data_IF_291322998336
#
_entry.id   IF_291322998336
#
_cell.length_a   1.000
_cell.length_b   1.000
_cell.length_c   1.000
_cell.angle_alpha   90.00
_cell.angle_beta   90.00
_cell.angle_gamma   90.00
#
_symmetry.space_group_name_H-M   'P 1'
#
loop_
_entity.id
_entity.type
_entity.pdbx_description
1 polymer ?
#
# COMPACT_ATOMS: atom_id res chain seq x y z
N UNK A 1 6.19 -9.12 4.42
CA UNK A 1 4.78 -9.09 4.22
C UNK A 1 4.12 -9.69 3.47
N UNK A 2 4.50 -10.81 1.68
CA UNK A 2 4.11 -11.18 1.07
C UNK A 2 3.45 -13.00 2.00
N UNK A 3 4.06 -13.21 2.87
CA UNK A 3 3.77 -14.54 3.48
C UNK A 3 3.07 -14.12 4.22
N UNK A 4 2.28 -13.09 4.99
CA UNK A 4 1.50 -12.27 5.60
C UNK A 4 0.08 -11.88 4.88
N UNK A 5 0.46 -11.54 3.28
CA UNK A 5 -0.61 -11.05 2.68
C UNK A 5 -1.00 -12.62 2.41
N UNK A 6 -0.95 -13.66 1.68
CA UNK A 6 -1.24 -14.89 1.91
C UNK A 6 -1.94 -15.37 2.90
N UNK A 7 -1.53 -15.11 4.18
CA UNK A 7 -2.39 -15.45 5.21
C UNK A 7 -3.43 -15.06 5.77
N UNK A 8 -3.26 -13.46 5.19
CA UNK A 8 -4.61 -12.21 6.02
C UNK A 8 -5.66 -12.54 4.51
N UNK A 9 -5.63 -13.01 3.72
CA UNK A 9 -6.44 -13.21 2.53
C UNK A 9 -7.87 -14.36 2.88
N UNK A 10 -7.69 -14.82 3.50
CA UNK A 10 -9.07 -15.65 3.71
C UNK A 10 -9.64 -14.41 5.01
N UNK A 11 -9.23 -14.13 5.64
CA UNK A 11 -9.90 -13.09 6.59
C UNK A 11 -10.23 -11.92 5.75
N UNK A 12 -9.80 -11.52 5.11
CA UNK A 12 -10.10 -10.17 4.12
C UNK A 12 -11.25 -10.77 2.76
N UNK A 13 -11.15 -11.85 2.65
CA UNK A 13 -12.43 -12.42 1.75
C UNK A 13 -13.55 -12.40 2.80
N UNK A 14 -13.35 -13.16 3.67
CA UNK A 14 -14.55 -13.49 4.75
C UNK A 14 -15.30 -11.94 5.26
N UNK A 15 -13.92 -10.78 5.54
CA UNK A 15 -14.72 -9.42 5.84
C UNK A 15 -15.22 -8.63 4.73
N UNK A 16 -14.97 -9.19 3.31
CA UNK A 16 -14.99 -7.80 2.20
C UNK A 16 -16.17 -8.72 1.43
N UNK A 17 -16.50 -10.27 1.42
CA UNK A 17 -17.42 -10.97 0.54
C UNK A 17 -17.74 -11.85 1.04
N UNK A 18 -17.94 -11.95 2.07
CA UNK A 18 -18.41 -12.93 3.40
C UNK A 18 -17.99 -14.54 2.67
N UNK A 19 -16.82 -14.83 2.13
CA UNK A 19 -16.38 -16.27 1.41
C UNK A 19 -15.18 -16.49 2.08
N UNK A 20 -14.84 -17.33 1.99
CA UNK A 20 -12.98 -17.41 2.61
C UNK A 20 -12.41 -17.63 1.39
N UNK A 21 -12.86 -17.83 0.41
CA UNK A 21 -12.12 -17.53 -1.07
C UNK A 21 -12.94 -16.70 -2.18
N UNK A 22 -12.25 -15.59 -2.29
CA UNK A 22 -12.84 -14.52 -3.28
C UNK A 22 -12.03 -14.21 -4.38
N UNK A 23 -12.57 -14.37 -5.85
CA UNK A 23 -11.76 -13.81 -6.63
C UNK A 23 -11.62 -12.00 -7.16
N UNK A 24 -12.03 -11.31 -6.19
CA UNK A 24 -12.33 -9.70 -6.54
C UNK A 24 -11.19 -8.97 -6.60
N UNK A 25 -10.23 -8.90 -5.27
CA UNK A 25 -9.86 -8.00 -5.05
C UNK A 25 -8.72 -8.84 -4.14
N UNK A 26 -7.64 -8.61 -3.80
CA UNK A 26 -6.19 -8.65 -3.47
C UNK A 26 -6.02 -7.72 -1.87
N UNK A 27 -6.12 -8.33 -0.91
CA UNK A 27 -5.40 -7.62 0.11
C UNK A 27 -4.59 -6.50 -0.04
N UNK A 28 -4.45 -5.15 0.89
CA UNK A 28 -3.37 -4.19 0.54
C UNK A 28 -2.27 -4.46 0.65
N UNK A 29 -1.90 -5.85 1.48
CA UNK A 29 -0.27 -6.33 1.68
C UNK A 29 0.02 -6.89 0.28
N UNK A 30 -0.85 -7.20 -0.60
CA UNK A 30 -0.25 -7.50 -1.84
C UNK A 30 0.67 -6.15 -3.12
N UNK A 31 -0.52 -5.27 -2.52
CA UNK A 31 -0.16 -3.80 -3.01
C UNK A 31 1.39 -3.64 -2.41
N UNK A 32 1.45 -3.36 -1.03
CA UNK A 32 2.50 -3.17 -0.19
C UNK A 32 4.00 -4.31 -0.70
N UNK A 33 3.17 -5.14 -0.72
CA UNK A 33 4.53 -6.48 -1.41
C UNK A 33 5.28 -6.14 -2.47
N UNK A 34 3.89 -5.73 -3.64
CA UNK A 34 4.92 -5.21 -4.77
C UNK A 34 5.30 -3.82 -4.69
N UNK A 35 5.28 -3.08 -3.83
CA UNK A 35 5.06 -1.36 -3.64
C UNK A 35 7.06 -1.87 -2.89
N UNK A 36 7.22 -2.13 -2.01
CA UNK A 36 8.56 -2.43 -1.54
C UNK A 36 9.62 -2.89 -2.60
N UNK A 37 9.25 -4.55 -3.69
CA UNK A 37 10.07 -4.51 -4.48
C UNK A 37 10.17 -3.13 -5.44
N UNK A 38 8.77 -2.82 -5.91
CA UNK A 38 9.25 -1.28 -7.00
C UNK A 38 10.51 -0.57 -5.84
N UNK A 39 10.26 0.10 -4.85
CA UNK A 39 11.21 1.09 -4.22
C UNK A 39 12.31 0.69 -4.63
N UNK A 40 12.87 -0.84 -4.13
CA UNK A 40 14.18 -1.35 -4.47
C UNK A 40 14.63 -1.18 -5.45
N UNK A 41 14.09 -1.59 -7.03
CA UNK A 41 14.47 -1.35 -7.93
C UNK A 41 15.10 0.26 -8.11
N UNK A 42 14.06 0.75 -7.89
CA UNK A 42 13.85 2.36 -7.90
C UNK A 42 15.39 2.97 -7.27
N UNK A 43 15.46 2.48 -5.94
CA UNK A 43 16.92 2.96 -5.70
C UNK A 43 18.05 2.13 -6.29
N UNK A 44 18.16 0.96 -6.76
CA UNK A 44 19.10 0.35 -7.53
C UNK A 44 19.57 1.25 -8.39
N UNK A 45 18.36 1.79 -9.23
CA UNK A 45 18.71 3.11 -10.81
C UNK A 45 19.19 3.94 -10.22
N UNK A 46 18.40 4.54 -8.61
CA UNK A 46 18.90 5.68 -8.52
C UNK A 46 21.29 5.64 -8.34
N UNK A 47 21.23 4.43 -8.20
CA UNK A 47 22.74 4.43 -7.71
C UNK A 47 23.77 3.78 -8.36
N UNK A 48 23.01 3.28 -9.64
CA UNK A 48 23.38 2.79 -11.14
C UNK A 48 23.62 3.75 -12.03
N UNK A 49 22.54 4.21 -12.30
CA UNK A 49 22.04 4.96 -13.93
C UNK A 49 22.58 6.39 -13.42
N UNK A 50 24.00 6.70 -13.95
CA UNK A 50 24.68 8.42 -14.06
C UNK A 50 23.78 9.07 -15.09
N UNK A 51 23.01 8.49 -15.91
CA UNK A 51 23.20 9.27 -17.21
C UNK A 51 21.26 9.47 -16.61
N UNK A 52 21.22 11.22 -16.59
CA UNK A 52 19.35 12.18 -16.36
C UNK A 52 18.31 11.56 -17.07
N UNK A 53 18.36 10.69 -18.80
CA UNK A 53 17.87 11.05 -19.65
C UNK A 53 17.45 8.66 -19.51
N UNK A 54 18.19 8.51 -19.12
CA UNK A 54 18.51 6.82 -19.10
C UNK A 54 17.40 6.72 -17.52
N UNK A 55 18.12 6.78 -16.93
CA UNK A 55 17.36 6.98 -15.16
C UNK A 55 15.86 7.44 -15.19
N UNK A 56 15.51 8.33 -15.73
CA UNK A 56 14.37 8.75 -15.90
C UNK A 56 12.99 7.78 -16.70
N UNK A 57 13.97 7.19 -17.89
CA UNK A 57 13.08 6.16 -18.63
C UNK A 57 13.10 4.61 -17.42
N UNK A 58 14.35 4.83 -17.26
CA UNK A 58 14.23 3.62 -15.68
C UNK A 58 12.77 3.43 -15.34
N UNK A 59 12.64 5.01 -14.52
CA UNK A 59 12.01 5.01 -13.54
C UNK A 59 10.15 4.74 -13.83
N UNK A 60 10.19 5.65 -15.37
CA UNK A 60 8.81 4.93 -16.21
C UNK A 60 8.46 4.16 -16.06
N UNK A 61 9.57 2.69 -16.57
CA UNK A 61 9.39 1.92 -17.02
C UNK A 61 9.33 0.80 -15.83
N UNK A 62 9.84 1.05 -14.65
CA UNK A 62 10.10 0.43 -13.16
C UNK A 62 7.96 0.84 -13.06
N UNK A 63 7.79 1.73 -13.22
CA UNK A 63 6.21 2.11 -12.68
C UNK A 63 5.46 1.38 -13.49
N UNK A 64 5.64 1.29 -14.86
CA UNK A 64 4.71 0.50 -15.39
C UNK A 64 4.74 -0.76 -15.72
N UNK A 65 5.73 -1.41 -15.11
CA UNK A 65 5.92 -2.99 -15.05
C UNK A 65 5.24 -3.19 -13.37
N UNK A 66 5.44 -2.40 -12.57
CA UNK A 66 4.77 -2.86 -11.14
C UNK A 66 3.27 -2.48 -11.59
N UNK A 67 3.06 -1.13 -11.74
CA UNK A 67 1.48 -1.07 -11.82
C UNK A 67 0.97 -1.93 -12.32
N UNK A 68 1.53 -2.78 -13.99
CA UNK A 68 0.58 -3.80 -14.75
C UNK A 68 0.70 -5.07 -13.65
N UNK A 69 1.58 -5.00 -12.91
CA UNK A 69 1.57 -6.34 -11.73
C UNK A 69 0.90 -6.62 -10.94
N UNK A 70 0.44 -5.14 -10.50
CA UNK A 70 -0.46 -4.66 -9.38
C UNK A 70 -1.86 -5.15 -9.77
N UNK A 71 -2.12 -4.69 -10.93
CA UNK A 71 -3.14 -4.82 -11.86
C UNK A 71 -3.40 -6.36 -11.92
N UNK A 72 -2.36 -7.06 -13.10
CA UNK A 72 -3.00 -8.84 -12.81
C UNK A 72 -3.04 -9.33 -11.78
N UNK A 73 -2.17 -9.30 -10.37
CA UNK A 73 -2.10 -9.58 -9.03
C UNK A 73 -4.43 -8.97 -8.91
N UNK A 74 -4.73 -8.17 -9.21
CA UNK A 74 -5.80 -7.86 -8.60
C UNK A 74 -5.71 -7.18 -7.02
N UNK A 75 -4.37 -6.59 -6.98
CA UNK A 75 -4.35 -6.12 -5.75
C UNK A 75 -5.57 -5.00 -5.37
N UNK A 76 -5.74 -4.57 -4.08
CA UNK A 76 -7.22 -3.85 -3.71
C UNK A 76 -6.80 -2.13 -4.55
N UNK A 77 -5.82 -1.81 -4.13
CA UNK A 77 -5.28 -0.16 -4.76
C UNK A 77 -4.76 -0.54 -6.16
N UNK A 78 -4.53 -1.56 -7.17
CA UNK A 78 -3.96 -1.90 -8.33
C UNK A 78 -2.82 -0.71 -8.26
N UNK A 79 -2.43 0.01 -9.60
CA UNK A 79 -1.55 0.48 -9.84
C UNK A 79 -1.75 1.80 -9.17
N UNK A 80 -2.60 2.28 -8.66
CA UNK A 80 -2.51 3.27 -7.82
C UNK A 80 -1.71 3.46 -6.63
N UNK A 81 -1.69 2.44 -5.78
CA UNK A 81 -0.77 2.11 -4.86
C UNK A 81 0.73 1.86 -4.85
N UNK A 82 0.76 1.34 -5.98
CA UNK A 82 2.10 1.21 -6.44
C UNK A 82 2.73 2.68 -7.22
N UNK A 83 1.80 3.55 -7.79
CA UNK A 83 2.35 4.86 -8.11
C UNK A 83 2.52 6.05 -6.98
N UNK A 84 1.76 5.39 -6.15
CA UNK A 84 1.59 6.52 -5.18
C UNK A 84 3.22 6.56 -4.04
N UNK A 85 3.48 4.80 -4.36
CA UNK A 85 4.82 4.86 -3.30
C UNK A 85 6.11 5.05 -4.01
N UNK A 86 6.03 4.59 -5.38
CA UNK A 86 7.07 5.47 -6.19
C UNK A 86 7.08 7.11 -6.31
N UNK A 87 5.88 7.76 -6.21
CA UNK A 87 5.79 8.94 -6.28
C UNK A 87 6.55 9.63 -4.72
N UNK A 88 6.00 8.69 -3.68
CA UNK A 88 6.40 9.65 -2.20
C UNK A 88 8.13 8.64 -2.47
N UNK A 89 8.61 7.78 -2.57
CA UNK A 89 10.29 7.79 -3.06
C UNK A 89 10.69 9.29 -3.47
N UNK A 90 10.27 9.50 -4.85
CA UNK A 90 11.04 10.38 -5.95
C UNK A 90 10.96 11.91 -5.11
N UNK A 91 9.79 12.04 -4.59
CA UNK A 91 9.91 13.20 -3.88
C UNK A 91 9.94 13.23 -2.54
N UNK A 92 10.73 12.20 -1.81
CA UNK A 92 10.89 12.30 -0.80
C UNK A 92 11.63 13.69 -0.28
N UNK A 93 12.45 13.92 -1.02
CA UNK A 93 13.49 14.89 -0.19
C UNK A 93 13.15 16.87 -0.72
N UNK A 94 11.79 16.35 -1.55
CA UNK A 94 10.67 17.76 -2.43
C UNK A 94 9.79 18.43 -1.21
N UNK A 95 10.26 18.47 -0.24
CA UNK A 95 9.25 19.29 1.14
C UNK A 95 8.14 19.03 1.07
N UNK A 96 7.45 20.05 0.95
CA UNK A 96 5.64 19.80 0.73
C UNK A 96 5.39 19.09 -0.48
N UNK A 97 6.19 18.84 -1.53
CA UNK A 97 5.84 18.36 -2.70
C UNK A 97 5.74 16.40 -2.54
N UNK A 98 6.26 16.33 -1.39
CA UNK A 98 5.93 14.95 -1.02
C UNK A 98 4.92 14.76 -1.29
N UNK A 99 3.85 15.53 -1.19
CA UNK A 99 2.47 15.19 -0.44
C UNK A 99 1.76 14.76 -1.90
N UNK A 100 2.19 14.74 -3.36
CA UNK A 100 1.75 14.77 -4.21
C UNK A 100 1.83 13.05 -4.23
N UNK A 101 2.67 12.43 -3.65
CA UNK A 101 2.27 11.03 -3.37
C UNK A 101 1.09 10.43 -3.12
N UNK A 102 0.46 11.46 -2.52
CA UNK A 102 -1.46 11.13 -1.85
C UNK A 102 -2.39 11.39 -3.50
N UNK A 103 -1.87 11.87 -4.45
CA UNK A 103 -2.78 12.06 -6.02
C UNK A 103 -3.24 11.34 -6.56
N UNK A 104 -2.59 9.98 -6.29
CA UNK A 104 -3.29 8.82 -7.43
C UNK A 104 -4.10 8.20 -6.32
N UNK A 105 -3.69 7.73 -4.66
CA UNK A 105 -4.75 7.58 -3.49
C UNK A 105 -5.93 8.36 -3.32
N UNK A 106 -6.47 9.47 -4.16
CA UNK A 106 -6.78 10.44 -3.90
C UNK A 106 -8.58 9.30 -4.97
N UNK A 107 -7.84 9.04 -5.67
CA UNK A 107 -8.82 8.66 -6.96
C UNK A 107 -9.82 7.46 -6.40
N UNK A 108 -9.02 7.16 -5.84
CA UNK A 108 -9.49 5.67 -4.92
C UNK A 108 -10.28 6.09 -4.13
N UNK A 109 -10.15 7.68 -2.73
CA UNK A 109 -10.57 7.72 -1.71
C UNK A 109 -9.86 9.15 -1.27
N UNK A 110 -11.09 10.35 -1.14
CA UNK A 110 -10.71 11.56 -0.45
C UNK A 110 -10.08 11.30 0.75
N UNK A 111 -10.68 10.38 1.74
CA UNK A 111 -10.00 10.11 3.03
C UNK A 111 -8.62 10.29 2.90
N UNK A 112 -7.85 9.94 1.99
CA UNK A 112 -6.87 9.75 2.14
C UNK A 112 -5.80 11.34 2.66
N UNK A 113 -6.53 11.92 2.12
CA UNK A 113 -6.21 13.54 2.37
C UNK A 113 -5.78 13.87 3.83
N UNK A 114 -6.45 12.89 5.03
CA UNK A 114 -6.51 13.26 6.33
C UNK A 114 -5.15 12.25 6.76
N UNK A 115 -4.33 11.86 5.89
CA UNK A 115 -2.91 11.49 6.06
C UNK A 115 -1.54 12.02 5.62
N UNK A 116 -2.66 13.94 5.03
CA UNK A 116 -1.65 15.00 4.64
C UNK A 116 -0.67 15.48 6.19
N UNK A 117 -1.33 15.59 7.40
CA UNK A 117 -0.69 16.07 8.59
C UNK A 117 0.22 15.22 8.57
N UNK A 118 -0.28 13.72 8.98
CA UNK A 118 0.96 13.31 9.55
C UNK A 118 2.54 12.82 8.35
N UNK A 119 1.77 13.47 7.79
CA UNK A 119 3.27 13.12 7.10
C UNK A 119 3.62 14.67 6.49
N UNK A 120 3.57 15.56 6.78
CA UNK A 120 4.24 16.71 7.22
C UNK A 120 4.82 17.01 8.31
N UNK A 121 4.34 16.22 9.69
CA UNK A 121 4.99 16.07 10.91
C UNK A 121 6.24 15.09 10.93
N UNK A 122 6.05 14.25 9.91
CA UNK A 122 7.21 13.02 9.52
C UNK A 122 8.76 14.01 9.75
N UNK A 123 9.88 13.69 10.51
CA UNK A 123 10.77 13.88 10.38
C UNK A 123 11.79 13.18 9.83
N UNK A 124 11.39 12.17 9.19
CA UNK A 124 12.42 11.62 8.44
C UNK A 124 12.70 10.68 9.24
N UNK A 125 13.08 10.47 10.54
CA UNK A 125 13.88 9.39 11.35
C UNK A 125 13.36 7.81 11.67
N UNK A 126 13.92 7.32 11.55
CA UNK A 126 13.16 5.83 11.99
C UNK A 126 12.63 5.99 13.60
N UNK A 127 11.67 5.20 13.78
CA UNK A 127 11.16 5.30 14.83
C UNK A 127 11.25 4.06 15.69
N UNK A 128 11.57 3.88 17.02
CA UNK A 128 11.79 2.40 17.99
C UNK A 128 11.63 1.56 17.35
N UNK A 129 12.28 0.75 17.33
CA UNK A 129 12.43 -0.86 16.78
C UNK A 129 11.35 -1.68 18.16
N UNK A 130 10.17 -2.10 17.36
CA UNK A 130 9.29 -2.45 18.23
C UNK A 130 8.23 -2.49 17.29
N UNK A 131 7.05 -3.75 17.68
CA UNK A 131 6.09 -4.03 18.00
C UNK A 131 5.68 -4.61 15.66
N UNK A 132 6.87 -5.22 15.14
CA UNK A 132 6.97 -5.50 14.27
C UNK A 132 6.01 -6.67 13.70
N UNK A 133 5.86 -7.75 14.35
CA UNK A 133 4.60 -8.55 14.79
C UNK A 133 3.68 -8.19 15.46
N UNK A 134 3.26 -7.19 15.98
CA UNK A 134 2.31 -6.52 16.12
C UNK A 134 1.56 -5.82 15.23
N UNK A 135 1.84 -5.21 14.42
CA UNK A 135 1.25 -4.66 13.13
C UNK A 135 0.74 -5.85 11.71
N UNK A 136 1.70 -7.06 11.95
CA UNK A 136 1.25 -7.82 11.21
C UNK A 136 0.11 -8.90 11.72
N UNK A 137 -0.28 -8.95 12.78
CA UNK A 137 -0.84 -9.37 13.82
C UNK A 137 -2.38 -8.79 13.46
N UNK A 138 -1.91 -7.26 14.02
CA UNK A 138 -3.19 -6.77 13.85
C UNK A 138 -3.89 -6.59 12.66
N UNK A 139 -3.34 -6.40 11.40
CA UNK A 139 -4.22 -6.74 10.30
C UNK A 139 -4.95 -7.10 9.65
N UNK A 140 -4.95 -8.69 10.28
CA UNK A 140 -6.26 -9.65 10.23
C UNK A 140 -6.88 -9.64 11.43
N UNK A 141 -6.35 -9.10 12.63
CA UNK A 141 -7.14 -8.95 13.76
C UNK A 141 -8.24 -7.87 13.49
N UNK A 142 -8.32 -7.05 12.93
CA UNK A 142 -8.87 -5.82 13.18
C UNK A 142 -10.07 -5.85 12.24
N UNK A 143 -10.14 -6.63 11.09
CA UNK A 143 -11.02 -7.26 10.05
C UNK A 143 -11.54 -8.32 10.78
N UNK A 144 -11.43 -9.38 11.69
CA UNK A 144 -12.77 -9.71 12.61
C UNK A 144 -13.15 -9.14 13.15
N UNK A 145 -12.70 -8.92 14.06
CA UNK A 145 -12.73 -7.31 15.43
C UNK A 145 -13.78 -6.88 14.35
N UNK A 146 -14.07 -5.77 13.57
CA UNK A 146 -14.79 -5.23 12.70
C UNK A 146 -16.14 -6.14 11.81
N UNK A 147 -16.04 -7.11 11.80
CA UNK A 147 -17.12 -8.11 11.20
C UNK A 147 -17.77 -8.80 12.26
N UNK A 148 -17.53 -8.94 13.03
CA UNK A 148 -18.15 -9.61 14.55
C UNK A 148 -18.83 -8.15 15.13
N UNK A 149 -18.31 -7.14 15.10
CA UNK A 149 -18.80 -6.19 15.73
C UNK A 149 -19.98 -5.10 14.82
N UNK A 150 -20.10 -5.32 13.37
CA UNK A 150 -20.94 -5.51 12.33
C UNK A 150 -22.50 -5.80 12.29
N UNK A 151 -21.83 -7.39 12.30
CA UNK A 151 -22.82 -8.42 12.61
C UNK A 151 -23.68 -8.20 13.94
N UNK A 152 -22.61 -8.11 15.50
CA UNK A 152 -23.58 -7.76 16.79
C UNK A 152 -24.39 -6.54 16.62
N UNK A 153 -24.16 -5.39 15.83
CA UNK A 153 -25.17 -4.08 15.98
C UNK A 153 -26.08 -4.50 14.94
N UNK A 154 -25.92 -5.47 14.10
CA UNK A 154 -26.73 -5.60 12.63
C UNK A 154 -28.00 -6.50 13.56
N UNK A 155 -27.96 -7.34 14.81
CA UNK A 155 -28.79 -8.07 15.44
C UNK A 155 -29.19 -7.36 16.58
N UNK A 156 -28.63 -6.38 17.05
CA UNK A 156 -29.33 -5.53 17.91
C UNK A 156 -30.21 -4.13 17.88
N UNK A 157 -29.93 -4.21 16.36
CA UNK A 157 -31.26 -3.10 15.96
C UNK A 157 -32.09 -3.61 14.86
N UNK A 158 -32.02 -5.35 14.87
CA UNK A 158 -33.08 -5.83 14.17
C UNK A 158 -34.29 -6.05 15.52
#
# INVERSE_FOLDING_TARGET
LLAFALVSEPVFNLAHYEQWTGPALQNVLFTLSLSCLELFVLARIESDAAERGKRIALYVLTCLVFGAAAFAVRSEYVFLGTLSAALFYLLRSAGVWRLAGLLPLLIASPWVLLCAPLLLLYSGERGRRGGKYFFYFFYPAHFLLLQLLGKWIATALA
#
